data_IF_649714122544
#
_entry.id   IF_649714122544
#
_cell.length_a   1.000
_cell.length_b   1.000
_cell.length_c   1.000
_cell.angle_alpha   90.00
_cell.angle_beta   90.00
_cell.angle_gamma   90.00
#
_symmetry.space_group_name_H-M   'P 1'
#
loop_
_entity.id
_entity.type
_entity.pdbx_description
1 polymer ?
#
# COMPACT_ATOMS: atom_id res chain seq x y z
N UNK A 1 9.54 -19.65 24.30
CA UNK A 1 8.46 -19.11 24.69
C UNK A 1 7.80 -19.34 22.96
N UNK A 2 6.73 -20.10 22.96
CA UNK A 2 6.39 -20.77 21.50
C UNK A 2 5.09 -18.97 21.12
N UNK A 3 5.22 -18.43 20.18
CA UNK A 3 4.51 -17.90 20.18
C UNK A 3 3.09 -18.48 19.46
N UNK A 4 2.05 -18.20 20.55
CA UNK A 4 0.60 -18.57 19.96
C UNK A 4 0.46 -18.50 17.93
N UNK A 5 0.02 -19.12 17.72
CA UNK A 5 0.15 -18.69 16.02
C UNK A 5 -0.90 -17.90 15.86
N UNK A 6 -1.06 -16.48 15.39
CA UNK A 6 -2.32 -15.74 15.65
C UNK A 6 -2.97 -16.14 14.60
N UNK A 7 -4.35 -16.49 14.83
CA UNK A 7 -5.38 -17.29 13.71
C UNK A 7 -5.15 -16.23 12.35
N UNK A 8 -4.57 -16.31 11.26
CA UNK A 8 -4.86 -15.48 10.15
C UNK A 8 -6.32 -15.64 9.65
N UNK A 9 -7.60 -14.93 9.77
CA UNK A 9 -8.51 -14.87 9.17
C UNK A 9 -8.72 -14.65 7.72
N UNK A 10 -9.57 -15.67 6.67
CA UNK A 10 -9.76 -15.38 5.38
C UNK A 10 -11.04 -13.89 5.89
N UNK A 11 -11.02 -13.21 4.61
CA UNK A 11 -12.02 -12.09 4.66
C UNK A 11 -13.36 -13.49 3.81
N UNK A 12 -14.74 -12.87 4.58
CA UNK A 12 -15.75 -13.08 3.97
C UNK A 12 -16.15 -12.36 3.60
N UNK A 13 -17.11 -12.96 2.63
CA UNK A 13 -17.88 -12.00 1.43
C UNK A 13 -19.31 -11.86 2.48
N UNK A 14 -19.48 -12.23 3.20
CA UNK A 14 -20.34 -11.71 4.29
C UNK A 14 -20.24 -10.34 4.72
N UNK A 15 -18.58 -10.17 5.27
CA UNK A 15 -18.21 -8.63 5.99
C UNK A 15 -18.76 -7.26 5.11
N UNK A 16 -19.30 -7.50 3.64
CA UNK A 16 -19.56 -6.35 3.48
C UNK A 16 -21.25 -6.28 3.89
N UNK A 17 -21.60 -6.72 4.60
CA UNK A 17 -23.03 -6.53 5.58
C UNK A 17 -22.56 -5.49 6.98
N UNK A 18 -21.22 -5.75 7.39
CA UNK A 18 -20.63 -4.30 7.67
C UNK A 18 -19.98 -3.37 7.25
N UNK A 19 -20.05 -3.24 6.33
CA UNK A 19 -19.14 -2.09 5.43
C UNK A 19 -17.63 -2.32 5.18
N UNK A 20 -17.57 -3.54 5.13
CA UNK A 20 -16.67 -3.63 4.95
C UNK A 20 -15.96 -4.64 3.70
N UNK A 21 -14.86 -4.49 2.76
CA UNK A 21 -14.93 -5.18 1.79
C UNK A 21 -13.07 -5.64 1.41
N UNK A 22 -12.34 -6.23 0.88
CA UNK A 22 -11.13 -6.50 0.14
C UNK A 22 -10.81 -5.59 -1.16
N UNK A 23 -10.14 -4.83 -0.91
CA UNK A 23 -9.48 -3.93 -2.33
C UNK A 23 -8.08 -4.46 -2.76
N UNK A 24 -7.84 -4.78 -4.31
CA UNK A 24 -6.92 -4.63 -4.70
C UNK A 24 -5.86 -4.16 -4.39
N UNK A 25 -4.70 -4.22 -3.64
CA UNK A 25 -3.39 -3.34 -3.16
C UNK A 25 -3.36 -3.01 -1.87
N UNK A 26 -4.26 -4.09 -0.94
CA UNK A 26 -4.23 -3.74 0.38
C UNK A 26 -4.05 -5.34 1.43
N UNK A 27 -3.43 -6.45 0.41
CA UNK A 27 -2.82 -7.39 0.78
C UNK A 27 -4.02 -8.55 1.87
N UNK A 28 -5.13 -8.16 1.16
CA UNK A 28 -6.41 -9.04 1.41
C UNK A 28 -7.02 -8.42 2.95
N UNK A 29 -5.85 -7.50 3.10
CA UNK A 29 -6.96 -6.49 4.79
C UNK A 29 -8.35 -5.96 4.26
N UNK A 30 -8.87 -6.13 4.75
CA UNK A 30 -10.48 -5.69 5.43
C UNK A 30 -10.55 -3.87 5.42
N UNK A 31 -11.04 -3.48 4.48
CA UNK A 31 -11.06 -1.86 4.52
C UNK A 31 -12.64 -1.49 4.67
N UNK A 32 -12.54 -0.54 5.35
CA UNK A 32 -14.10 0.23 5.82
C UNK A 32 -14.38 0.87 4.49
N UNK A 33 -15.20 0.75 3.87
CA UNK A 33 -15.62 1.13 2.37
C UNK A 33 -16.30 2.88 3.11
N UNK A 34 -16.89 2.72 3.74
CA UNK A 34 -17.71 4.26 4.63
C UNK A 34 -16.20 5.63 5.24
N UNK A 35 -15.40 4.88 5.44
CA UNK A 35 -14.36 5.78 6.37
C UNK A 35 -12.64 5.55 5.13
N UNK A 36 -13.05 4.28 4.32
CA UNK A 36 -12.18 4.25 3.53
C UNK A 36 -10.32 3.66 4.07
N UNK A 37 -10.48 3.45 5.49
CA UNK A 37 -10.04 3.01 6.60
C UNK A 37 -9.09 1.25 6.05
N UNK A 38 -7.99 1.03 6.41
CA UNK A 38 -7.59 -0.24 5.93
C UNK A 38 -7.35 -0.57 7.23
N UNK A 39 -7.85 -1.96 7.69
CA UNK A 39 -7.49 -2.54 9.33
C UNK A 39 -6.71 -3.94 8.80
N UNK A 40 -5.86 -4.25 10.10
CA UNK A 40 -5.16 -5.35 10.43
C UNK A 40 -6.51 -6.56 10.71
N UNK A 41 -5.67 -8.01 10.20
CA UNK A 41 -6.29 -9.22 10.30
C UNK A 41 -7.27 -9.39 11.39
N UNK A 42 -6.32 -8.68 12.25
CA UNK A 42 -7.72 -9.31 13.96
C UNK A 42 -9.05 -8.51 13.62
N UNK A 43 -8.84 -7.31 12.95
CA UNK A 43 -10.22 -6.79 12.60
C UNK A 43 -11.49 -7.64 12.31
N UNK A 44 -11.12 -8.75 11.49
CA UNK A 44 -11.91 -9.39 10.64
C UNK A 44 -13.14 -10.35 11.43
N UNK A 45 -13.12 -10.17 12.89
CA UNK A 45 -13.83 -10.77 13.86
C UNK A 45 -15.04 -9.84 13.41
N UNK A 46 -16.13 -10.78 13.45
CA UNK A 46 -17.50 -9.86 13.00
C UNK A 46 -18.01 -8.94 13.92
N UNK A 47 -17.60 -9.00 15.41
CA UNK A 47 -17.82 -8.13 16.43
C UNK A 47 -16.89 -7.02 16.50
N UNK A 48 -15.96 -7.19 15.87
CA UNK A 48 -15.20 -5.96 15.99
C UNK A 48 -15.33 -5.22 15.09
N UNK A 49 -15.83 -5.61 13.61
CA UNK A 49 -16.39 -4.79 12.77
C UNK A 49 -17.64 -3.87 12.71
N UNK A 50 -18.53 -4.88 13.27
CA UNK A 50 -20.02 -4.46 13.75
C UNK A 50 -19.84 -3.37 14.98
N UNK A 51 -18.73 -3.66 16.24
CA UNK A 51 -18.74 -2.20 16.94
C UNK A 51 -17.81 -1.23 16.18
N UNK A 52 -16.84 -1.22 15.09
CA UNK A 52 -16.72 -0.22 14.33
C UNK A 52 -17.75 0.51 13.20
N UNK A 53 -18.51 -0.09 12.96
CA UNK A 53 -19.76 0.36 12.39
C UNK A 53 -20.36 1.16 13.33
N UNK A 54 -20.91 0.72 14.07
CA UNK A 54 -21.69 1.41 15.13
C UNK A 54 -21.23 2.79 16.16
N UNK A 55 -19.58 2.46 16.22
CA UNK A 55 -19.08 3.61 16.67
C UNK A 55 -19.06 4.45 15.95
N UNK A 56 -18.34 4.63 14.47
CA UNK A 56 -17.70 5.44 13.55
C UNK A 56 -18.61 6.00 12.54
N UNK A 57 -20.12 5.11 12.61
CA UNK A 57 -20.70 5.16 11.31
C UNK A 57 -21.88 4.68 12.23
N UNK A 58 -22.77 5.70 12.95
CA UNK A 58 -23.81 5.00 13.65
C UNK A 58 -25.11 5.78 12.88
N UNK A 59 -25.32 6.25 11.82
CA UNK A 59 -26.19 6.35 11.01
C UNK A 59 -26.14 5.20 9.88
N UNK A 60 -25.32 3.99 9.35
CA UNK A 60 -25.06 3.68 8.99
C UNK A 60 -25.53 2.21 9.13
N UNK A 61 -25.85 1.80 10.27
CA UNK A 61 -25.92 0.34 11.11
C UNK A 61 -27.27 -0.43 10.35
N UNK A 62 -28.02 0.24 9.96
CA UNK A 62 -28.96 -0.22 9.02
C UNK A 62 -29.53 -0.26 7.70
N UNK A 63 -28.49 0.18 7.13
CA UNK A 63 -28.12 0.31 5.31
C UNK A 63 -28.32 -0.93 5.30
N UNK A 64 -28.98 -1.95 4.65
CA UNK A 64 -29.03 -3.10 3.36
C UNK A 64 -27.46 -3.58 2.85
N UNK A 65 -26.90 -4.22 2.76
CA UNK A 65 -25.76 -5.21 1.91
C UNK A 65 -26.13 -3.97 0.16
N UNK A 66 -27.13 -4.02 -0.56
CA UNK A 66 -27.28 -3.65 -2.03
C UNK A 66 -26.58 -2.57 -1.52
N UNK A 67 -26.60 -1.06 -0.46
CA UNK A 67 -25.75 0.15 -0.61
C UNK A 67 -24.45 -0.52 -0.55
N UNK A 68 -24.17 -1.18 0.47
CA UNK A 68 -22.80 -0.94 0.53
C UNK A 68 -21.97 -1.96 -0.85
N UNK A 69 -22.55 -2.86 -1.63
CA UNK A 69 -22.55 -3.41 -3.08
C UNK A 69 -22.24 -2.31 -3.49
N UNK A 70 -23.01 -1.56 -3.67
CA UNK A 70 -22.68 -0.07 -4.45
C UNK A 70 -22.10 1.12 -4.29
N UNK A 71 -21.34 1.17 -3.28
CA UNK A 71 -20.51 1.81 -1.90
C UNK A 71 -19.24 0.56 -3.13
N UNK A 72 -18.78 -0.55 -2.70
CA UNK A 72 -17.63 -0.71 -2.97
C UNK A 72 -17.51 -0.53 -4.41
N UNK A 73 -18.76 -0.72 -5.28
CA UNK A 73 -17.95 -0.78 -6.97
C UNK A 73 -17.37 0.74 -6.93
N UNK A 74 -18.40 2.17 -6.28
CA UNK A 74 -17.89 3.36 -6.35
C UNK A 74 -16.48 3.53 -5.61
N UNK A 75 -15.94 2.47 -5.15
CA UNK A 75 -14.71 2.84 -4.41
C UNK A 75 -13.91 2.25 -5.23
N UNK A 76 -14.19 0.91 -5.67
CA UNK A 76 -13.15 0.41 -7.23
C UNK A 76 -13.33 1.17 -8.21
N UNK A 77 -13.92 1.75 -8.59
CA UNK A 77 -13.97 2.92 -9.96
C UNK A 77 -13.39 3.76 -9.84
N UNK A 78 -13.46 4.77 -8.67
CA UNK A 78 -12.72 5.51 -7.96
C UNK A 78 -10.71 5.04 -8.01
N UNK A 79 -10.74 3.76 -8.00
CA UNK A 79 -9.42 3.27 -7.53
C UNK A 79 -8.40 2.71 -9.13
N UNK A 80 -9.51 2.54 -10.06
CA UNK A 80 -8.71 1.98 -11.10
C UNK A 80 -8.97 3.21 -11.44
N UNK A 81 -7.69 3.57 -12.18
CA UNK A 81 -7.48 4.82 -13.62
C UNK A 81 -8.13 4.47 -14.58
N UNK A 82 -8.89 4.83 -15.04
CA UNK A 82 -10.28 5.05 -15.99
C UNK A 82 -9.67 6.00 -17.63
N UNK A 83 -8.89 7.36 -16.83
CA UNK A 83 -8.40 7.52 -18.29
C UNK A 83 -6.94 7.45 -18.50
N UNK A 84 -6.14 8.06 -19.43
CA UNK A 84 -5.26 7.83 -20.18
C UNK A 84 -4.50 8.93 -19.22
N UNK A 85 -4.96 9.82 -18.47
CA UNK A 85 -4.37 10.97 -17.65
C UNK A 85 -4.21 10.52 -16.34
N UNK A 86 -5.44 9.99 -15.70
CA UNK A 86 -4.93 9.34 -14.41
C UNK A 86 -3.53 8.15 -14.15
N UNK A 87 -3.47 7.20 -15.56
CA UNK A 87 -2.49 6.18 -15.85
C UNK A 87 -2.02 6.76 -15.41
N UNK A 88 -1.21 8.15 -16.25
CA UNK A 88 0.17 8.81 -16.27
C UNK A 88 0.00 9.51 -14.99
N UNK A 89 -0.74 10.21 -14.12
CA UNK A 89 -0.67 10.52 -12.82
C UNK A 89 -0.02 9.88 -11.90
N UNK A 90 -0.81 8.48 -12.15
CA UNK A 90 -0.53 7.31 -11.21
C UNK A 90 0.78 6.70 -11.62
N UNK A 91 1.36 6.85 -12.37
CA UNK A 91 2.89 6.59 -12.90
C UNK A 91 3.67 7.48 -12.23
N UNK A 92 3.36 8.77 -12.41
CA UNK A 92 4.14 10.22 -12.18
C UNK A 92 4.09 9.79 -10.71
N UNK A 93 3.30 9.63 -10.01
CA UNK A 93 4.15 9.47 -8.47
C UNK A 93 4.13 8.31 -7.82
N UNK A 94 4.53 6.91 -8.61
CA UNK A 94 5.23 5.89 -8.55
C UNK A 94 7.16 6.46 -8.40
N UNK A 95 6.98 7.00 -9.50
CA UNK A 95 8.33 7.47 -9.93
C UNK A 95 9.07 8.44 -9.17
N UNK A 96 7.95 9.42 -8.70
CA UNK A 96 8.54 10.31 -7.77
C UNK A 96 8.66 9.77 -6.62
N UNK A 97 7.63 8.72 -5.64
CA UNK A 97 7.63 7.99 -4.53
C UNK A 97 9.07 7.02 -4.60
N UNK A 98 9.46 6.42 -5.95
CA UNK A 98 11.24 5.83 -5.81
C UNK A 98 12.14 6.82 -5.73
N UNK A 99 12.10 7.95 -6.30
CA UNK A 99 13.02 8.85 -6.61
C UNK A 99 13.40 9.62 -4.83
N UNK A 100 11.97 9.78 -3.78
CA UNK A 100 12.08 9.91 -2.84
C UNK A 100 12.98 8.98 -1.86
N UNK A 101 12.61 7.46 -2.66
CA UNK A 101 13.50 6.84 -1.43
C UNK A 101 14.56 6.59 -1.60
N UNK A 102 15.55 6.34 -2.99
CA UNK A 102 16.48 6.55 -3.90
C UNK A 102 17.47 7.51 -2.88
N UNK A 103 16.35 9.05 -2.79
CA UNK A 103 17.46 10.17 -2.25
C UNK A 103 17.21 10.08 -0.81
N UNK A 104 16.88 9.06 -0.10
CA UNK A 104 17.32 9.04 1.56
C UNK A 104 16.01 9.90 1.93
N UNK A 105 15.24 10.43 1.75
CA UNK A 105 14.12 11.43 1.87
C UNK A 105 12.80 11.17 2.70
N UNK A 106 12.71 11.93 3.77
CA UNK A 106 10.92 11.93 4.68
C UNK A 106 10.07 11.67 3.69
N UNK A 107 9.27 10.66 3.55
CA UNK A 107 8.06 10.10 2.58
C UNK A 107 7.28 11.42 2.90
N UNK A 108 7.24 12.54 3.89
CA UNK A 108 6.08 13.83 4.10
C UNK A 108 7.23 14.88 2.79
N UNK A 109 8.52 14.53 1.93
CA UNK A 109 8.70 15.70 1.20
C UNK A 109 8.09 16.03 0.43
N UNK A 110 7.64 14.65 -0.02
CA UNK A 110 5.90 15.01 -1.31
C UNK A 110 4.84 15.79 -1.23
N UNK A 111 4.26 15.60 -0.21
CA UNK A 111 3.12 16.79 0.21
C UNK A 111 4.00 18.99 0.79
N UNK A 112 4.65 18.44 1.27
CA UNK A 112 5.34 19.37 2.19
C UNK A 112 6.02 20.32 1.05
N UNK A 113 7.19 19.44 0.44
CA UNK A 113 7.58 20.41 -0.95
C UNK A 113 7.08 20.10 -2.21
N UNK A 114 7.48 19.17 -2.73
CA UNK A 114 7.15 18.91 -4.22
C UNK A 114 5.66 19.39 -4.78
N UNK A 115 4.62 18.66 -3.97
CA UNK A 115 3.20 19.08 -4.55
C UNK A 115 3.27 20.64 -4.62
N UNK A 116 3.59 21.28 -3.56
CA UNK A 116 3.85 23.15 -3.53
C UNK A 116 4.70 23.79 -4.98
N UNK A 117 5.93 23.15 -5.37
CA UNK A 117 6.83 23.31 -6.28
C UNK A 117 6.07 22.99 -7.41
N UNK A 118 5.28 21.67 -7.68
CA UNK A 118 4.59 21.42 -9.05
C UNK A 118 3.63 22.36 -9.50
N UNK A 119 2.69 22.76 -8.29
CA UNK A 119 1.57 23.58 -8.31
C UNK A 119 2.21 24.88 -9.19
N UNK A 120 3.30 25.53 -7.91
CA UNK A 120 4.01 26.97 -8.75
C UNK A 120 4.47 26.81 -10.19
N UNK A 121 5.32 26.00 -10.61
CA UNK A 121 5.58 25.33 -12.25
C UNK A 121 4.40 25.73 -13.38
N UNK A 122 3.13 24.66 -12.59
CA UNK A 122 1.89 24.57 -13.41
C UNK A 122 1.12 26.19 -13.70
N UNK A 123 1.10 26.81 -12.69
CA UNK A 123 0.49 27.79 -12.76
C UNK A 123 1.92 29.16 -12.99
N UNK A 124 2.82 29.23 -13.01
CA UNK A 124 3.79 30.04 -12.99
C UNK A 124 3.96 30.16 -15.08
N UNK A 125 4.28 28.74 -14.99
CA UNK A 125 5.31 28.22 -16.45
C UNK A 125 4.36 28.16 -17.61
N UNK A 126 3.10 26.89 -17.05
CA UNK A 126 2.10 26.45 -18.13
C UNK A 126 1.22 27.12 -18.04
N UNK A 127 1.01 27.98 -17.16
CA UNK A 127 -0.47 28.88 -16.91
C UNK A 127 -1.84 27.46 -16.74
N UNK A 128 -1.52 26.75 -16.01
CA UNK A 128 -2.56 25.97 -16.03
C UNK A 128 -3.09 25.61 -14.54
N UNK A 129 -4.26 25.20 -14.38
CA UNK A 129 -4.71 25.17 -13.01
C UNK A 129 -4.30 23.80 -12.46
N UNK A 130 -3.42 24.19 -11.49
CA UNK A 130 -2.55 23.34 -10.73
C UNK A 130 -3.45 22.26 -9.97
N UNK A 131 -4.95 22.41 -9.52
CA UNK A 131 -5.55 21.63 -8.55
C UNK A 131 -6.26 20.36 -10.25
N UNK A 132 -5.98 20.43 -11.50
CA UNK A 132 -6.17 19.76 -12.39
C UNK A 132 -5.42 18.33 -12.42
N UNK A 133 -4.32 19.01 -12.13
CA UNK A 133 -2.91 17.51 -12.05
C UNK A 133 -2.55 17.23 -11.11
N UNK A 134 -2.59 18.11 -10.02
CA UNK A 134 -2.14 18.09 -8.07
C UNK A 134 -3.33 16.61 -8.06
N UNK A 135 -4.28 17.03 -8.56
CA UNK A 135 -5.26 15.70 -7.87
C UNK A 135 -5.31 14.29 -8.78
N UNK A 136 -4.72 14.43 -9.53
CA UNK A 136 -4.12 12.91 -10.74
C UNK A 136 -3.13 12.66 -9.64
N UNK A 137 -2.10 13.29 -8.98
CA UNK A 137 -0.65 13.04 -8.56
C UNK A 137 -0.87 12.94 -7.26
N UNK A 138 -1.08 11.84 -6.59
CA UNK A 138 -1.26 12.02 -4.89
C UNK A 138 0.05 11.73 -4.35
N UNK A 139 0.95 12.85 -3.52
CA UNK A 139 2.08 12.57 -2.99
C UNK A 139 1.60 12.85 -1.45
N UNK A 140 0.89 12.03 -0.89
CA UNK A 140 0.72 12.09 0.99
C UNK A 140 1.97 11.22 1.40
N UNK A 141 2.02 11.72 2.86
CA UNK A 141 3.04 10.55 3.05
C UNK A 141 2.96 9.09 3.06
N UNK A 142 1.30 8.94 3.35
CA UNK A 142 0.56 7.39 3.51
C UNK A 142 0.75 7.24 2.11
N UNK A 143 0.37 7.76 1.07
CA UNK A 143 0.89 7.08 -0.15
C UNK A 143 1.89 7.26 -0.92
N UNK A 144 3.01 8.11 -0.61
CA UNK A 144 4.47 7.54 -0.62
C UNK A 144 4.89 6.25 -0.30
N UNK A 145 4.43 5.99 1.19
CA UNK A 145 5.30 5.14 1.87
C UNK A 145 4.36 3.25 1.00
N UNK A 146 2.70 3.57 0.94
CA UNK A 146 2.55 2.91 0.36
C UNK A 146 2.95 2.26 -0.53
N UNK A 147 3.63 2.89 -1.56
CA UNK A 147 4.27 2.80 -3.21
C UNK A 147 5.40 2.02 -3.09
N UNK A 148 6.38 2.85 -1.97
CA UNK A 148 7.75 2.35 -1.81
C UNK A 148 7.44 0.98 -1.54
N UNK A 149 6.84 0.46 -0.13
CA UNK A 149 6.29 -0.70 0.26
C UNK A 149 5.74 -1.98 -0.93
N UNK A 150 4.70 -1.37 -1.83
CA UNK A 150 4.40 -1.89 -3.17
C UNK A 150 5.43 -2.15 -4.23
N UNK A 151 6.40 -1.37 -4.02
CA UNK A 151 7.62 -1.68 -5.06
C UNK A 151 9.08 -2.18 -4.50
N UNK A 152 9.22 -2.23 -3.32
CA UNK A 152 9.80 -3.42 -2.53
C UNK A 152 9.29 -4.56 -2.64
N UNK A 153 7.93 -4.91 -2.34
CA UNK A 153 7.09 -6.30 -2.06
C UNK A 153 7.33 -6.95 -3.54
N UNK A 154 7.11 -5.86 -5.21
CA UNK A 154 7.37 -6.64 -6.09
C UNK A 154 8.68 -6.97 -6.74
N UNK A 155 9.66 -5.98 -6.01
CA UNK A 155 11.19 -6.09 -5.94
C UNK A 155 11.28 -7.61 -5.65
N UNK A 156 11.21 -7.78 -4.53
CA UNK A 156 11.33 -8.97 -3.75
C UNK A 156 10.86 -10.18 -4.43
N UNK A 157 9.54 -10.13 -4.77
CA UNK A 157 8.44 -11.63 -5.61
C UNK A 157 9.19 -11.82 -7.04
N UNK A 158 10.12 -10.48 -7.69
CA UNK A 158 10.58 -11.00 -8.71
C UNK A 158 11.95 -11.58 -8.64
N UNK A 159 12.69 -11.23 -7.45
CA UNK A 159 14.12 -12.14 -7.15
C UNK A 159 13.88 -13.28 -6.75
N UNK A 160 12.67 -13.49 -5.89
CA UNK A 160 12.35 -15.02 -5.22
C UNK A 160 12.15 -15.41 -6.45
N UNK A 161 10.94 -15.38 -7.66
CA UNK A 161 10.68 -15.92 -8.80
C UNK A 161 11.90 -16.29 -9.34
N UNK A 162 12.74 -15.49 -9.70
CA UNK A 162 14.68 -15.38 -10.19
C UNK A 162 15.16 -16.62 -10.09
N UNK A 163 15.41 -16.42 -8.50
CA UNK A 163 16.42 -17.55 -7.89
C UNK A 163 15.96 -18.37 -7.77
N UNK A 164 14.58 -18.82 -8.17
CA UNK A 164 13.97 -20.35 -8.02
C UNK A 164 13.98 -21.07 -9.35
N UNK A 165 14.29 -20.22 -10.38
CA UNK A 165 13.79 -20.87 -12.18
C UNK A 165 15.29 -20.60 -12.46
N UNK A 166 16.41 -20.34 -12.13
CA UNK A 166 17.93 -20.38 -11.63
C UNK A 166 18.74 -21.20 -10.99
N UNK A 167 19.95 -22.16 -11.21
CA UNK A 167 20.74 -22.30 -10.49
C UNK A 167 21.20 -21.71 -10.37
N UNK A 168 22.24 -21.39 -9.03
CA UNK A 168 23.46 -20.59 -8.40
C UNK A 168 24.33 -21.12 -7.77
N UNK A 169 25.26 -20.99 -7.81
CA UNK A 169 26.62 -21.81 -6.97
C UNK A 169 26.95 -20.30 -5.62
N UNK A 170 27.16 -20.38 -4.35
CA UNK A 170 27.15 -19.89 -3.14
C UNK A 170 28.83 -20.29 -2.85
N UNK A 171 29.79 -19.85 -3.13
CA UNK A 171 31.47 -20.31 -2.47
C UNK A 171 31.16 -19.66 -1.29
N UNK A 172 31.76 -20.89 -0.20
CA UNK A 172 31.85 -20.79 0.88
C UNK A 172 33.30 -21.07 1.37
N UNK A 173 33.68 -19.95 2.20
CA UNK A 173 35.33 -20.13 2.43
C UNK A 173 35.18 -20.03 4.09
N UNK A 174 36.20 -20.50 4.73
CA UNK A 174 36.84 -20.34 6.09
C UNK A 174 37.46 -19.95 6.30
N UNK A 175 36.88 -18.39 7.66
CA UNK A 175 37.55 -17.10 7.89
C UNK A 175 38.21 -17.52 9.15
N UNK A 176 39.22 -17.83 9.94
CA UNK A 176 39.88 -18.10 10.83
C UNK A 176 39.47 -16.78 12.04
N UNK A 177 38.90 -16.21 13.04
CA UNK A 177 39.35 -15.14 14.17
C UNK A 177 40.34 -15.29 15.32
N UNK A 178 40.79 -14.11 15.75
CA UNK A 178 41.90 -14.37 16.91
C UNK A 178 40.77 -15.05 17.93
N UNK A 179 41.47 -15.82 18.31
CA UNK A 179 41.13 -16.74 19.50
C UNK A 179 40.97 -18.19 19.13
N UNK A 180 40.78 -19.14 17.86
CA UNK A 180 40.50 -20.20 17.52
C UNK A 180 39.25 -20.41 17.64
N UNK A 181 38.46 -19.09 17.03
CA UNK A 181 37.26 -19.18 16.45
C UNK A 181 37.42 -19.00 14.72
N UNK A 182 36.50 -19.97 14.18
CA UNK A 182 36.36 -19.87 12.62
C UNK A 182 35.24 -19.75 12.01
N UNK A 183 34.74 -18.93 10.96
CA UNK A 183 33.63 -18.13 10.57
C UNK A 183 33.59 -19.07 8.81
N UNK A 184 32.56 -19.31 8.72
CA UNK A 184 31.83 -20.00 7.35
C UNK A 184 31.32 -18.41 6.99
N UNK A 185 32.18 -18.12 6.11
CA UNK A 185 31.90 -16.69 4.87
C UNK A 185 31.26 -17.32 3.36
N UNK A 186 30.09 -17.13 2.84
CA UNK A 186 29.46 -17.14 1.96
C UNK A 186 29.46 -16.08 1.29
N UNK A 187 29.82 -15.89 0.06
CA UNK A 187 30.26 -15.35 -0.92
C UNK A 187 29.01 -15.78 -2.11
N UNK A 188 28.29 -15.02 -2.87
CA UNK A 188 27.29 -14.62 -3.85
C UNK A 188 27.64 -13.71 -4.79
#
# INVERSE_FOLDING_TARGET
MAQASKKCRQYSSEYLRFGFAVIPGTEQLPVCLLCERVFSNETMKPSRMKRHLKRRHPNMSNKEVSHYRALREKVMKKRTPNSKADRDGLAASYRISMLIAKAGKPHTIGEKLMMPAIAEVLETVLQQNAHDVTRKISLSNVTVQRRIDAMTKNTEETLWCMLREREFSLQLDESTLPGNESLLVAYA
#
